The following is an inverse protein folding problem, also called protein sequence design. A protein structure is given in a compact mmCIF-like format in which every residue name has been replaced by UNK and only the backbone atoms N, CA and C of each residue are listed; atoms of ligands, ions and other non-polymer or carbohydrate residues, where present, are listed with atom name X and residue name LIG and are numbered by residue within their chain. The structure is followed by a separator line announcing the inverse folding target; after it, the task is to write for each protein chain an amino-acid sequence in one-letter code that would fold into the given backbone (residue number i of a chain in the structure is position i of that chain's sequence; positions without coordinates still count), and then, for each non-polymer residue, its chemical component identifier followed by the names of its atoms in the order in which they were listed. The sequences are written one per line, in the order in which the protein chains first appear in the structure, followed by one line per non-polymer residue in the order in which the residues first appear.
data_IF_268402421398
#
_entry.id   IF_268402421398
#
_cell.length_a   1.000
_cell.length_b   1.000
_cell.length_c   1.000
_cell.angle_alpha   90.00
_cell.angle_beta   90.00
_cell.angle_gamma   90.00
#
_symmetry.space_group_name_H-M   'P 1'
#
loop_
_entity.id
_entity.type
_entity.pdbx_description
1 polymer ?
#
# COMPACT_ATOMS: atom_id res chain seq x y z
N UNK A 1 -14.56 24.36 8.71
CA UNK A 1 -14.03 23.68 8.85
C UNK A 1 -13.53 22.70 7.69
N UNK A 2 -12.22 22.55 7.37
CA UNK A 2 -12.02 22.20 6.14
C UNK A 2 -11.88 20.71 6.46
N UNK A 3 -12.94 20.33 5.28
CA UNK A 3 -13.22 19.00 5.42
C UNK A 3 -11.77 17.94 5.22
N UNK A 4 -12.30 17.15 5.98
CA UNK A 4 -10.88 16.01 6.04
C UNK A 4 -10.81 15.59 4.56
N UNK A 5 -10.88 15.85 3.56
CA UNK A 5 -10.52 14.97 2.55
C UNK A 5 -9.28 13.88 2.40
N UNK A 6 -9.50 12.88 2.97
CA UNK A 6 -9.03 11.74 3.45
C UNK A 6 -9.12 11.01 1.96
N UNK A 7 -8.37 11.25 0.85
CA UNK A 7 -8.41 10.72 -0.20
C UNK A 7 -8.07 8.67 -0.11
N UNK A 8 -9.29 8.27 -0.30
CA UNK A 8 -8.90 6.82 -0.31
C UNK A 8 -7.56 6.77 -1.25
N UNK A 9 -6.89 6.32 -1.16
CA UNK A 9 -5.61 5.79 -1.80
C UNK A 9 -5.10 4.11 -1.87
N UNK A 10 -5.26 3.57 -2.71
CA UNK A 10 -4.38 1.76 -2.91
C UNK A 10 -3.59 1.74 -4.13
N UNK A 11 -2.35 1.47 -3.50
CA UNK A 11 -1.42 1.39 -4.42
C UNK A 11 -1.86 -0.50 -5.39
N UNK A 12 -1.72 -0.57 -6.42
CA UNK A 12 -2.08 -1.33 -7.75
C UNK A 12 -0.85 -1.78 -8.40
N UNK A 13 -0.10 -2.90 -8.26
CA UNK A 13 0.89 -3.78 -8.15
C UNK A 13 0.43 -4.59 -9.42
N UNK A 14 0.36 -4.45 -10.82
CA UNK A 14 -0.26 -6.14 -11.23
C UNK A 14 1.05 -6.45 -11.81
N UNK A 15 1.18 -7.59 -11.72
CA UNK A 15 2.17 -8.45 -12.53
C UNK A 15 1.72 -9.59 -13.47
N UNK A 16 3.04 -10.42 -14.43
CA UNK A 16 2.48 -11.41 -14.84
C UNK A 16 2.24 -12.66 -13.75
N UNK A 17 1.50 -13.29 -15.01
CA UNK A 17 1.58 -15.09 -13.63
C UNK A 17 2.31 -15.35 -13.21
N UNK A 18 2.63 -15.84 -12.01
CA UNK A 18 3.55 -16.39 -10.98
C UNK A 18 4.66 -15.26 -10.74
N UNK A 19 4.60 -14.10 -11.12
CA UNK A 19 5.39 -13.24 -10.60
C UNK A 19 4.40 -12.04 -9.27
N UNK A 20 3.42 -12.71 -8.55
CA UNK A 20 3.39 -11.83 -7.29
C UNK A 20 4.30 -11.09 -6.23
N UNK A 21 4.60 -11.96 -6.15
CA UNK A 21 5.78 -11.92 -4.85
C UNK A 21 7.43 -11.12 -5.49
N UNK A 22 7.46 -10.83 -6.00
CA UNK A 22 8.36 -9.08 -7.36
C UNK A 22 7.42 -8.18 -7.32
N UNK A 23 5.64 -8.27 -7.35
CA UNK A 23 4.98 -7.57 -7.46
C UNK A 23 4.94 -6.83 -5.87
N UNK A 24 4.61 -7.86 -4.79
CA UNK A 24 4.52 -7.51 -3.76
C UNK A 24 5.98 -6.47 -3.08
N UNK A 25 7.05 -6.77 -3.23
CA UNK A 25 8.27 -5.60 -2.84
C UNK A 25 7.82 -4.34 -3.51
N UNK A 26 7.67 -4.31 -5.31
CA UNK A 26 7.41 -3.41 -5.50
C UNK A 26 6.39 -2.68 -5.16
N UNK A 27 5.26 -3.10 -4.91
CA UNK A 27 3.78 -2.17 -4.39
C UNK A 27 4.32 -1.90 -2.55
N UNK A 28 5.16 -2.80 -2.04
CA UNK A 28 5.60 -2.03 -0.34
C UNK A 28 6.22 -1.14 -0.60
N UNK A 29 7.72 -0.77 -1.88
CA UNK A 29 8.51 0.07 -1.75
C UNK A 29 7.52 1.60 -2.38
N UNK A 30 6.94 1.60 -3.42
CA UNK A 30 5.63 2.26 -3.33
C UNK A 30 4.97 3.09 -2.83
N UNK A 31 4.25 2.20 -1.89
CA UNK A 31 3.41 2.18 -0.09
C UNK A 31 4.74 2.72 0.48
N UNK A 32 5.83 2.75 0.60
CA UNK A 32 6.85 3.61 1.63
C UNK A 32 6.88 4.69 1.64
N UNK A 33 7.29 4.90 0.12
CA UNK A 33 7.11 6.77 0.00
C UNK A 33 5.81 7.24 0.06
N UNK A 34 4.95 6.46 -0.38
CA UNK A 34 3.60 7.52 0.10
C UNK A 34 3.37 7.63 1.60
N UNK A 35 4.13 6.28 2.53
CA UNK A 35 3.72 6.04 3.97
C UNK A 35 4.62 7.45 4.54
N UNK A 36 5.90 7.67 3.92
CA UNK A 36 6.88 8.90 4.40
C UNK A 36 6.57 10.25 4.04
N UNK A 37 5.90 10.57 3.11
CA UNK A 37 5.31 11.42 2.79
C UNK A 37 4.33 12.21 4.16
N UNK A 38 3.41 11.22 3.64
CA UNK A 38 1.93 11.43 4.63
C UNK A 38 2.71 11.41 6.34
N UNK A 39 3.64 10.72 6.53
CA UNK A 39 4.16 11.39 7.98
C UNK A 39 4.75 12.83 8.04
N UNK A 40 6.08 13.14 6.70
CA UNK A 40 6.50 13.99 6.67
C UNK A 40 5.49 15.82 6.38
N UNK A 41 4.50 14.89 6.33
CA UNK A 41 3.01 16.16 6.05
C UNK A 41 2.33 16.06 7.19
N UNK A 42 2.87 15.77 8.28
CA UNK A 42 2.03 15.17 9.95
C UNK A 42 0.64 14.88 9.46
N UNK A 43 0.17 14.02 8.47
CA UNK A 43 -1.14 13.64 8.35
C UNK A 43 -1.48 12.63 10.12
N UNK A 44 -3.05 12.81 9.84
CA UNK A 44 -3.54 12.08 11.06
C UNK A 44 -3.60 10.70 10.96
N UNK A 45 -3.56 10.20 9.82
CA UNK A 45 -3.40 9.10 8.70
C UNK A 45 -2.16 8.79 7.90
N UNK A 46 -1.51 8.14 8.07
CA UNK A 46 -0.48 8.12 7.43
C UNK A 46 -0.39 6.58 6.89
N UNK A 47 -1.50 5.47 7.26
CA UNK A 47 -1.31 4.29 6.98
C UNK A 47 -1.21 4.53 4.92
N UNK A 48 -1.39 3.16 4.36
CA UNK A 48 -1.08 3.14 3.29
C UNK A 48 -1.59 1.78 3.14
N UNK A 49 -2.19 1.57 1.75
CA UNK A 49 -2.75 0.52 1.27
C UNK A 49 -2.39 0.10 -0.21
N UNK A 50 -2.29 -1.23 -0.60
CA UNK A 50 -2.01 -1.99 -1.72
C UNK A 50 -2.23 -3.22 -2.02
N UNK A 51 -2.23 -3.60 -3.43
CA UNK A 51 -2.27 -4.63 -3.91
C UNK A 51 -1.74 -5.48 -4.96
N UNK A 52 -0.94 -6.85 -4.88
CA UNK A 52 -0.11 -7.09 -5.80
C UNK A 52 -1.05 -8.38 -6.25
N UNK A 53 -1.41 -8.02 -7.77
CA UNK A 53 -2.37 -9.57 -8.29
C UNK A 53 -1.52 -10.00 -9.41
N UNK A 54 -1.41 -11.28 -10.19
CA UNK A 54 -0.76 -11.95 -11.31
C UNK A 54 -1.95 -12.62 -11.95
N UNK A 55 -3.38 -12.35 -11.69
CA UNK A 55 -4.55 -12.58 -12.44
C UNK A 55 -5.14 -13.80 -11.48
N UNK A 56 -4.71 -14.80 -10.94
CA UNK A 56 -4.24 -16.21 -10.31
C UNK A 56 -4.44 -15.35 -8.82
N UNK A 57 -3.26 -15.18 -8.14
CA UNK A 57 -2.96 -15.39 -6.84
C UNK A 57 -2.81 -13.21 -6.82
N UNK A 58 -3.94 -13.13 -5.39
CA UNK A 58 -4.24 -11.65 -4.72
C UNK A 58 -2.91 -11.52 -3.19
N UNK A 59 -2.06 -10.47 -3.73
CA UNK A 59 -1.59 -10.01 -2.33
C UNK A 59 -2.18 -8.71 -2.13
N UNK A 60 -2.64 -8.83 -0.41
CA UNK A 60 -3.09 -7.57 0.28
C UNK A 60 -2.08 -7.17 1.32
N UNK A 61 -1.75 -5.90 0.72
CA UNK A 61 -0.47 -4.80 1.81
C UNK A 61 -1.31 -4.20 2.68
N UNK A 62 -0.73 -3.82 3.94
CA UNK A 62 -0.22 -2.66 4.49
C UNK A 62 0.66 -1.98 5.46
N UNK A 63 0.91 -0.93 4.98
CA UNK A 63 1.71 -0.32 5.87
C UNK A 63 1.08 0.38 7.04
N UNK A 64 0.41 0.61 8.20
CA UNK A 64 -0.23 0.82 9.64
C UNK A 64 0.42 2.25 9.78
N UNK A 65 -0.10 3.00 10.50
CA UNK A 65 0.89 4.31 11.05
C UNK A 65 1.96 4.45 11.77
N UNK A 66 1.95 3.40 12.34
CA UNK A 66 3.26 3.02 13.39
C UNK A 66 4.07 2.11 12.49
N UNK A 67 4.39 2.35 11.12
CA UNK A 67 4.87 1.19 10.00
C UNK A 67 5.31 -0.01 10.45
N UNK A 68 4.41 -0.08 11.32
CA UNK A 68 4.12 -2.09 10.96
C UNK A 68 3.93 -2.33 9.54
N UNK A 69 4.12 -3.39 8.58
CA UNK A 69 3.71 -3.59 7.29
C UNK A 69 3.18 -5.38 7.66
N UNK A 70 1.93 -5.48 7.39
CA UNK A 70 0.87 -6.98 7.33
C UNK A 70 0.97 -6.90 5.85
N UNK A 71 0.08 -8.36 5.75
CA UNK A 71 -0.17 -8.85 4.12
C UNK A 71 -0.99 -10.10 4.76
N UNK A 72 -1.92 -9.95 3.75
CA UNK A 72 -3.31 -10.83 3.35
C UNK A 72 -3.07 -11.61 2.21
N UNK A 73 -3.68 -13.05 1.99
CA UNK A 73 -3.70 -13.80 0.79
C UNK A 73 -4.94 -13.54 0.42
N UNK A 74 -5.61 -13.35 -0.37
CA UNK A 74 -6.96 -13.70 -1.05
C UNK A 74 -7.36 -14.77 -1.86
#
# INVERSE_FOLDING_TARGET
MPENYETNLVMVEAKKTGAVDSGMFQCLAYMAIIHHARKKAKMKDTSAYGIAPDSFRWEFVRIRGNSEMGTKKG
#
